data_IF_945911652679
#
_entry.id   IF_945911652679
#
_cell.length_a   1.000
_cell.length_b   1.000
_cell.length_c   1.000
_cell.angle_alpha   90.00
_cell.angle_beta   90.00
_cell.angle_gamma   90.00
#
_symmetry.space_group_name_H-M   'P 1'
#
loop_
_entity.id
_entity.type
_entity.pdbx_description
1 polymer ?
#
# COMPACT_ATOMS: atom_id res chain seq x y z
N UNK A 1 34.02 19.63 -0.18
CA UNK A 1 34.03 20.27 -1.35
C UNK A 1 35.36 21.19 -2.20
N UNK A 2 34.58 22.03 -0.35
CA UNK A 2 35.38 23.48 -0.41
C UNK A 2 36.78 23.14 -0.56
N UNK A 3 37.93 22.05 -0.11
CA UNK A 3 39.09 22.06 0.19
C UNK A 3 39.52 21.77 -1.83
N UNK A 4 38.94 20.76 -1.88
CA UNK A 4 38.89 20.62 -3.85
C UNK A 4 39.11 22.00 -4.74
N UNK A 5 38.01 22.80 -4.38
CA UNK A 5 38.14 23.69 -5.09
C UNK A 5 38.65 24.94 -4.82
N UNK A 6 39.50 24.84 -3.36
CA UNK A 6 40.29 25.99 -2.94
C UNK A 6 41.34 25.62 -3.46
N UNK A 7 41.99 24.39 -3.44
CA UNK A 7 43.00 23.39 -4.39
C UNK A 7 43.27 23.91 -5.91
N UNK A 8 42.29 23.95 -6.33
CA UNK A 8 42.46 24.08 -7.56
C UNK A 8 42.28 25.41 -8.05
N UNK A 9 41.39 26.33 -7.08
CA UNK A 9 42.10 28.16 -7.53
C UNK A 9 43.25 28.16 -7.28
N UNK A 10 44.04 27.67 -6.24
CA UNK A 10 45.17 28.14 -6.24
C UNK A 10 46.32 27.26 -6.93
N UNK A 11 45.88 26.51 -8.28
CA UNK A 11 46.52 25.76 -9.19
C UNK A 11 46.30 26.79 -10.58
N UNK A 12 45.05 27.26 -10.45
CA UNK A 12 43.90 27.91 -12.18
C UNK A 12 43.87 29.50 -11.06
N UNK A 13 44.73 30.54 -11.26
CA UNK A 13 44.42 31.41 -10.84
C UNK A 13 43.53 32.07 -11.98
N UNK A 14 42.44 33.17 -11.48
CA UNK A 14 41.04 33.21 -12.46
C UNK A 14 42.36 34.22 -13.46
N UNK A 15 41.95 34.07 -14.53
CA UNK A 15 42.23 34.91 -15.95
C UNK A 15 41.90 36.57 -16.26
N UNK A 16 42.82 36.97 -16.61
CA UNK A 16 42.10 38.59 -16.64
C UNK A 16 41.46 38.28 -17.29
N UNK A 17 40.26 39.45 -16.87
CA UNK A 17 39.18 39.65 -18.34
C UNK A 17 38.13 38.44 -18.49
N UNK A 18 38.31 37.46 -17.70
CA UNK A 18 37.07 36.55 -17.61
C UNK A 18 36.30 36.86 -16.17
N UNK A 19 35.41 36.34 -16.10
CA UNK A 19 34.62 36.31 -14.71
C UNK A 19 34.22 34.49 -14.92
N UNK A 20 34.26 33.92 -15.24
CA UNK A 20 34.58 32.59 -14.87
C UNK A 20 35.70 32.08 -14.60
N UNK A 21 34.62 30.73 -13.57
CA UNK A 21 35.52 29.87 -12.49
C UNK A 21 36.44 28.59 -13.89
N UNK A 22 35.79 28.30 -14.22
CA UNK A 22 36.30 27.36 -15.25
C UNK A 22 36.46 27.50 -16.59
N UNK A 23 37.84 27.49 -16.94
CA UNK A 23 38.50 28.27 -18.77
C UNK A 23 39.45 26.75 -19.49
N UNK A 24 39.42 26.90 -20.78
CA UNK A 24 40.88 26.06 -21.50
C UNK A 24 41.09 27.81 -22.39
N UNK A 25 42.57 27.92 -22.07
CA UNK A 25 42.60 29.01 -22.63
C UNK A 25 42.14 30.19 -22.94
N UNK A 26 41.55 30.64 -21.58
CA UNK A 26 40.52 31.75 -21.32
C UNK A 26 39.50 31.94 -22.01
N UNK A 27 38.85 30.94 -22.40
CA UNK A 27 37.80 30.10 -22.62
C UNK A 27 36.71 29.67 -22.41
N UNK A 28 35.51 29.81 -21.95
CA UNK A 28 34.89 28.95 -21.58
C UNK A 28 35.01 27.20 -22.06
N UNK A 29 34.62 26.53 -20.86
CA UNK A 29 35.01 25.15 -21.09
C UNK A 29 33.51 24.77 -21.81
N UNK A 30 33.59 23.58 -23.15
CA UNK A 30 32.72 23.32 -23.93
C UNK A 30 32.26 22.31 -23.32
N UNK A 31 31.12 21.90 -23.31
CA UNK A 31 30.17 20.64 -22.55
C UNK A 31 30.51 19.27 -22.78
N UNK A 32 30.86 19.02 -23.82
CA UNK A 32 32.06 17.87 -24.47
C UNK A 32 33.14 17.82 -23.43
N UNK A 33 33.85 18.56 -23.19
CA UNK A 33 34.91 18.02 -22.25
C UNK A 33 34.42 17.76 -20.89
N UNK A 34 33.40 18.86 -20.39
CA UNK A 34 32.95 18.28 -19.07
C UNK A 34 32.55 16.86 -19.06
N UNK A 35 32.10 15.99 -20.01
CA UNK A 35 31.14 14.73 -20.47
C UNK A 35 32.56 13.73 -20.92
N UNK A 36 33.23 13.99 -21.33
CA UNK A 36 34.57 13.91 -21.08
C UNK A 36 35.13 13.40 -19.87
N UNK A 37 35.83 14.18 -19.08
CA UNK A 37 35.81 14.47 -17.44
C UNK A 37 35.12 13.31 -16.93
N UNK A 38 34.01 13.57 -16.99
CA UNK A 38 32.38 12.43 -16.08
C UNK A 38 33.58 11.05 -16.69
N UNK A 39 33.01 10.55 -17.40
CA UNK A 39 32.79 9.91 -18.43
C UNK A 39 34.88 9.20 -18.03
N UNK A 40 35.37 9.45 -18.23
CA UNK A 40 37.20 9.30 -17.41
C UNK A 40 36.98 8.77 -16.50
N UNK A 41 36.56 10.01 -15.10
CA UNK A 41 35.88 9.23 -14.02
C UNK A 41 35.60 8.22 -13.75
N UNK A 42 34.02 7.93 -14.49
CA UNK A 42 33.47 6.77 -14.53
C UNK A 42 34.51 5.65 -14.58
N UNK A 43 34.84 5.35 -16.30
CA UNK A 43 36.23 4.50 -16.92
C UNK A 43 36.77 4.15 -15.37
N UNK A 44 37.49 5.41 -14.43
CA UNK A 44 38.50 5.48 -13.06
C UNK A 44 38.01 3.79 -12.03
N UNK A 45 36.50 4.58 -12.39
CA UNK A 45 35.80 4.15 -10.88
C UNK A 45 35.02 2.41 -11.53
N UNK A 46 34.77 2.36 -12.95
CA UNK A 46 34.26 0.46 -13.37
C UNK A 46 33.23 0.92 -13.58
N UNK A 47 32.62 1.99 -13.95
CA UNK A 47 30.85 1.89 -13.61
C UNK A 47 30.74 2.04 -15.13
N UNK A 48 30.93 2.10 -16.10
CA UNK A 48 30.83 1.91 -17.40
C UNK A 48 30.44 3.13 -17.85
N UNK A 49 29.09 3.93 -18.78
CA UNK A 49 29.16 5.02 -19.38
C UNK A 49 28.01 5.91 -18.38
N UNK A 50 28.59 7.11 -17.79
CA UNK A 50 27.79 7.59 -17.17
C UNK A 50 27.96 9.34 -17.80
N UNK A 51 27.10 10.17 -17.94
CA UNK A 51 26.73 11.04 -18.29
C UNK A 51 26.26 12.66 -17.01
N UNK A 52 26.49 13.81 -17.38
CA UNK A 52 26.85 14.84 -15.96
C UNK A 52 25.16 14.62 -15.82
N UNK A 53 24.16 14.46 -16.79
CA UNK A 53 22.70 14.57 -16.56
C UNK A 53 22.05 13.36 -15.82
N UNK A 54 22.85 11.91 -15.65
CA UNK A 54 22.37 11.17 -14.83
C UNK A 54 23.04 11.28 -13.90
N UNK A 55 24.35 11.75 -13.45
CA UNK A 55 24.44 12.77 -12.12
C UNK A 55 23.53 13.49 -11.15
N UNK A 56 22.54 14.28 -12.56
CA UNK A 56 21.65 15.15 -11.89
C UNK A 56 20.74 14.28 -11.59
N UNK A 57 20.08 13.55 -12.03
CA UNK A 57 18.92 12.74 -12.17
C UNK A 57 19.26 11.55 -10.77
N UNK A 58 20.56 11.15 -10.39
CA UNK A 58 21.18 10.65 -9.06
C UNK A 58 21.59 11.89 -8.15
N UNK A 59 21.21 12.80 -8.04
CA UNK A 59 21.28 13.76 -6.78
C UNK A 59 19.94 14.39 -6.72
N UNK A 60 19.33 14.46 -7.81
CA UNK A 60 17.50 14.70 -7.31
C UNK A 60 16.80 13.55 -6.46
N UNK A 61 17.34 12.18 -6.77
CA UNK A 61 16.47 11.36 -6.85
C UNK A 61 16.99 10.95 -5.21
N UNK A 62 18.40 11.07 -4.58
CA UNK A 62 18.76 11.19 -3.56
C UNK A 62 18.46 11.74 -2.62
N UNK A 63 18.14 13.13 -2.96
CA UNK A 63 17.56 14.70 -2.47
C UNK A 63 16.16 13.87 -1.73
N UNK A 64 15.11 13.39 -2.59
CA UNK A 64 13.81 13.57 -2.39
C UNK A 64 13.47 12.00 -2.08
N UNK A 65 14.66 11.04 -1.72
CA UNK A 65 14.83 9.99 -0.98
C UNK A 65 14.94 10.26 0.64
N UNK A 66 15.71 11.30 0.99
CA UNK A 66 15.69 11.78 1.90
C UNK A 66 15.10 13.40 2.13
N UNK A 67 14.25 12.68 2.08
CA UNK A 67 12.80 14.27 2.47
C UNK A 67 13.07 15.35 1.83
N UNK A 68 13.68 15.73 0.98
CA UNK A 68 13.40 16.50 0.21
C UNK A 68 12.36 17.51 -0.73
N UNK A 69 11.71 18.42 -0.18
CA UNK A 69 10.54 18.80 -1.25
C UNK A 69 11.01 19.03 -2.59
N UNK A 70 10.15 18.73 -3.41
CA UNK A 70 10.30 18.57 -4.67
C UNK A 70 10.35 20.51 -5.36
N UNK A 71 9.98 21.37 -4.32
CA UNK A 71 10.53 22.75 -4.31
C UNK A 71 12.05 23.19 -4.37
N UNK A 72 12.57 22.64 -3.39
CA UNK A 72 13.80 22.94 -2.92
C UNK A 72 14.49 22.05 -3.93
N UNK A 73 14.16 20.93 -4.29
CA UNK A 73 14.81 20.27 -5.37
C UNK A 73 15.27 21.22 -6.69
N UNK A 74 13.76 21.56 -7.23
CA UNK A 74 13.04 22.55 -8.49
C UNK A 74 14.28 23.78 -8.24
N UNK A 75 14.54 24.69 -6.71
CA UNK A 75 15.33 25.82 -6.73
C UNK A 75 17.01 25.14 -6.57
N UNK A 76 17.57 24.23 -6.04
CA UNK A 76 18.86 23.33 -5.92
C UNK A 76 19.01 23.25 -7.39
N UNK A 77 18.26 22.46 -8.73
CA UNK A 77 18.42 22.55 -9.90
C UNK A 77 18.44 23.47 -10.42
N UNK A 78 18.06 24.87 -10.37
CA UNK A 78 17.74 25.50 -11.22
C UNK A 78 16.36 25.63 -12.41
N UNK A 79 15.35 24.86 -12.05
CA UNK A 79 14.53 24.25 -13.03
C UNK A 79 13.47 25.45 -13.23
N UNK A 80 13.07 25.67 -14.77
CA UNK A 80 12.49 26.74 -14.61
C UNK A 80 11.00 26.55 -14.60
N UNK A 81 10.24 25.61 -14.63
CA UNK A 81 9.24 24.80 -14.47
C UNK A 81 9.01 23.38 -13.54
N UNK A 82 8.02 23.52 -12.73
CA UNK A 82 7.92 22.47 -11.91
C UNK A 82 7.42 20.76 -12.94
N UNK A 83 7.39 20.87 -14.12
CA UNK A 83 7.05 19.90 -14.55
C UNK A 83 8.35 19.18 -14.76
N UNK A 84 9.51 19.90 -14.99
CA UNK A 84 11.11 19.66 -15.17
C UNK A 84 10.87 18.69 -13.99
N UNK A 85 11.17 18.91 -12.94
CA UNK A 85 11.37 18.21 -11.41
C UNK A 85 10.02 17.03 -11.11
N UNK A 86 9.20 17.27 -11.52
CA UNK A 86 8.00 16.16 -11.27
C UNK A 86 8.47 14.71 -11.59
N UNK A 87 9.48 14.71 -12.84
CA UNK A 87 10.14 13.23 -12.68
C UNK A 87 10.59 12.31 -11.61
N UNK A 88 11.14 12.87 -10.14
CA UNK A 88 11.49 12.59 -9.09
C UNK A 88 10.01 12.33 -8.46
N UNK A 89 8.71 12.89 -8.51
CA UNK A 89 7.62 12.49 -7.18
C UNK A 89 7.62 11.43 -7.28
N UNK A 90 7.53 10.32 -8.15
CA UNK A 90 6.85 9.18 -8.51
C UNK A 90 7.94 8.33 -7.66
N UNK A 91 9.23 8.59 -7.47
CA UNK A 91 10.44 8.02 -6.86
C UNK A 91 10.01 8.30 -5.24
N UNK A 92 9.64 9.29 -4.76
CA UNK A 92 9.16 9.66 -3.29
C UNK A 92 7.68 8.82 -3.26
N UNK A 93 6.50 8.35 -3.92
CA UNK A 93 5.85 7.42 -3.83
C UNK A 93 5.83 6.23 -2.85
N UNK A 94 7.32 5.68 -3.55
CA UNK A 94 7.46 4.14 -2.73
C UNK A 94 7.92 4.84 -1.58
N UNK A 95 9.25 5.54 -0.92
CA UNK A 95 9.62 5.94 -0.16
C UNK A 95 8.23 6.72 1.13
N UNK A 96 7.38 6.84 0.45
CA UNK A 96 6.33 7.30 1.21
C UNK A 96 5.30 6.40 1.83
N UNK A 97 5.04 5.84 0.93
CA UNK A 97 4.31 3.99 1.36
C UNK A 97 5.27 3.51 2.34
N UNK A 98 6.09 3.33 1.97
CA UNK A 98 7.17 2.67 3.08
C UNK A 98 7.28 3.16 4.56
N UNK A 99 7.20 4.73 4.23
CA UNK A 99 6.94 5.41 5.59
C UNK A 99 6.33 5.40 6.31
N UNK A 100 5.21 5.72 5.61
CA UNK A 100 3.25 5.27 5.93
C UNK A 100 2.89 4.08 6.33
N UNK A 101 3.35 2.97 5.82
CA UNK A 101 3.50 1.45 6.68
C UNK A 101 4.45 1.16 8.19
N UNK A 102 5.52 2.08 8.06
CA UNK A 102 6.34 1.98 9.29
C UNK A 102 5.34 2.65 10.36
N UNK A 103 5.02 3.64 10.12
CA UNK A 103 4.20 4.48 10.90
C UNK A 103 2.85 3.67 11.22
N UNK A 104 2.28 3.29 10.46
CA UNK A 104 0.81 2.38 10.78
C UNK A 104 1.18 1.45 11.27
N UNK A 105 2.33 0.68 11.20
CA UNK A 105 2.93 -0.14 11.95
C UNK A 105 3.17 -0.23 13.65
N UNK A 106 4.11 0.75 13.54
CA UNK A 106 4.12 1.43 15.24
C UNK A 106 2.50 1.81 15.62
N UNK A 107 1.73 2.43 15.05
CA UNK A 107 0.60 3.04 15.81
C UNK A 107 -0.03 1.09 16.01
N UNK A 108 -0.43 0.85 15.26
CA UNK A 108 -0.81 -0.96 15.60
C UNK A 108 -0.21 -1.26 16.99
N UNK A 109 1.29 -1.33 17.26
CA UNK A 109 2.10 -1.82 17.98
C UNK A 109 1.96 -1.03 19.46
N UNK A 110 1.84 0.14 19.04
CA UNK A 110 1.24 0.87 20.26
C UNK A 110 -0.26 0.23 21.15
N UNK A 111 -1.23 0.44 19.98
CA UNK A 111 -2.80 0.02 20.33
C UNK A 111 -2.54 -1.71 21.06
N UNK A 112 -1.75 -2.26 20.48
CA UNK A 112 -1.78 -4.03 20.58
C UNK A 112 -1.32 -3.98 21.99
N UNK A 113 0.22 -3.54 22.06
CA UNK A 113 0.84 -3.52 23.63
C UNK A 113 0.02 -3.13 24.28
N UNK A 114 -0.42 -2.25 24.42
CA UNK A 114 -2.31 -1.87 25.46
C UNK A 114 -3.12 -2.25 26.03
N UNK A 115 -3.76 -3.67 24.34
CA UNK A 115 -4.35 -4.02 24.60
C UNK A 115 -4.52 -5.15 25.81
N UNK A 116 -5.07 -4.98 26.74
CA UNK A 116 -4.63 -5.81 27.50
C UNK A 116 -5.71 -7.42 27.17
N UNK A 117 -4.91 -8.35 26.92
CA UNK A 117 -5.72 -9.56 26.97
C UNK A 117 -6.42 -9.95 27.43
N UNK A 118 -8.13 -9.59 27.93
CA UNK A 118 -9.17 -9.88 28.56
C UNK A 118 -9.01 -11.34 28.92
N UNK A 119 -8.76 -11.70 30.41
CA UNK A 119 -8.89 -13.03 30.75
C UNK A 119 -10.02 -13.72 30.11
N UNK A 120 -10.08 -14.62 30.28
CA UNK A 120 -10.97 -15.92 29.36
C UNK A 120 -12.50 -15.57 30.37
N UNK A 121 -12.19 -15.37 31.75
CA UNK A 121 -12.87 -14.88 33.05
C UNK A 121 -13.84 -13.39 32.57
N UNK A 122 -13.46 -12.56 31.81
CA UNK A 122 -13.62 -10.92 31.91
C UNK A 122 -15.22 -11.44 31.17
N UNK A 123 -15.36 -12.42 30.22
CA UNK A 123 -16.49 -12.90 29.49
C UNK A 123 -17.55 -12.84 30.17
N UNK A 124 -18.09 -11.73 30.95
CA UNK A 124 -19.57 -11.71 31.54
C UNK A 124 -20.25 -12.67 31.71
N UNK A 125 -21.70 -12.85 32.39
CA UNK A 125 -22.82 -13.74 31.77
C UNK A 125 -23.75 -13.54 30.56
N UNK A 126 -23.79 -11.96 30.84
CA UNK A 126 -23.90 -11.63 29.28
C UNK A 126 -23.60 -11.58 28.07
N UNK A 127 -22.05 -11.76 27.99
CA UNK A 127 -21.65 -11.70 26.86
C UNK A 127 -21.67 -13.33 26.47
N UNK A 128 -21.44 -14.72 27.32
CA UNK A 128 -21.44 -15.42 27.21
C UNK A 128 -22.61 -16.08 26.73
N UNK A 129 -24.15 -15.74 27.26
CA UNK A 129 -25.22 -15.54 26.37
C UNK A 129 -25.36 -15.49 25.12
N UNK A 130 -24.57 -13.91 24.64
CA UNK A 130 -24.80 -13.53 23.89
C UNK A 130 -24.09 -13.98 22.56
N UNK A 131 -22.78 -14.61 23.22
CA UNK A 131 -22.14 -15.27 22.24
C UNK A 131 -22.72 -17.04 21.80
N UNK A 132 -23.45 -17.25 22.45
CA UNK A 132 -24.84 -18.48 22.20
C UNK A 132 -25.87 -18.23 21.85
N UNK A 133 -26.32 -17.23 21.69
CA UNK A 133 -27.51 -16.64 21.25
C UNK A 133 -26.59 -16.32 19.62
N UNK A 134 -25.98 -15.32 19.15
CA UNK A 134 -25.83 -15.09 18.26
C UNK A 134 -24.95 -15.62 17.05
N UNK A 135 -24.16 -16.92 17.83
CA UNK A 135 -23.36 -17.56 16.38
C UNK A 135 -24.48 -18.30 16.07
N UNK A 136 -25.64 -18.44 16.71
CA UNK A 136 -27.08 -19.37 15.84
C UNK A 136 -27.69 -18.43 14.82
N UNK A 137 -27.50 -16.83 14.82
CA UNK A 137 -28.18 -16.74 13.71
C UNK A 137 -27.82 -16.53 12.37
N UNK A 138 -28.80 -16.46 11.35
CA UNK A 138 -28.39 -16.71 9.96
C UNK A 138 -29.17 -15.80 9.21
N UNK A 139 -28.86 -15.15 7.72
CA UNK A 139 -29.86 -14.69 7.11
C UNK A 139 -31.28 -15.89 7.33
N UNK A 140 -31.16 -16.65 6.66
CA UNK A 140 -32.15 -17.94 6.35
C UNK A 140 -32.81 -18.74 7.18
N UNK A 141 -32.42 -18.56 8.95
CA UNK A 141 -32.58 -19.54 9.90
C UNK A 141 -31.29 -19.75 10.75
N UNK A 142 -30.86 -20.66 11.38
CA UNK A 142 -30.14 -20.94 12.56
C UNK A 142 -28.97 -21.84 12.26
N UNK A 143 -27.61 -22.08 12.92
CA UNK A 143 -26.84 -22.99 13.07
C UNK A 143 -26.79 -23.94 14.46
N UNK A 144 -27.16 -24.69 14.12
CA UNK A 144 -27.64 -25.82 14.90
C UNK A 144 -26.26 -26.44 15.66
N UNK A 145 -24.88 -25.89 14.80
CA UNK A 145 -24.06 -26.85 15.51
C UNK A 145 -23.61 -26.93 16.97
N UNK A 146 -23.08 -27.89 17.39
CA UNK A 146 -22.61 -27.86 18.69
C UNK A 146 -21.68 -26.86 19.40
N UNK A 147 -21.72 -25.86 20.16
CA UNK A 147 -20.77 -24.62 20.84
C UNK A 147 -19.17 -25.55 20.72
N UNK A 148 -18.97 -26.92 21.20
CA UNK A 148 -17.66 -27.29 21.19
C UNK A 148 -17.31 -27.94 19.78
N UNK A 149 -17.70 -27.37 18.68
CA UNK A 149 -17.24 -28.14 17.22
C UNK A 149 -16.92 -26.51 16.90
N UNK A 150 -15.77 -26.34 16.27
CA UNK A 150 -15.35 -25.04 15.27
C UNK A 150 -16.19 -25.48 13.77
N UNK A 151 -16.33 -24.30 13.32
CA UNK A 151 -16.60 -24.15 12.07
C UNK A 151 -16.24 -23.88 11.11
N UNK A 152 -15.54 -24.80 9.96
CA UNK A 152 -14.46 -24.56 9.32
C UNK A 152 -14.58 -23.66 8.01
N UNK A 153 -15.92 -23.43 7.77
CA UNK A 153 -16.31 -22.83 6.74
C UNK A 153 -17.52 -21.94 7.06
N UNK A 154 -17.39 -20.25 6.20
CA UNK A 154 -17.90 -18.88 6.47
C UNK A 154 -19.17 -18.81 5.80
N UNK A 155 -19.35 -19.14 4.79
CA UNK A 155 -20.45 -18.69 3.74
C UNK A 155 -21.01 -20.42 3.47
N UNK A 156 -21.01 -20.92 3.50
CA UNK A 156 -22.27 -21.83 2.78
C UNK A 156 -23.20 -22.48 3.39
N UNK A 157 -23.86 -21.48 4.70
CA UNK A 157 -24.22 -21.95 5.71
C UNK A 157 -25.87 -22.21 5.25
N UNK A 158 -26.78 -22.22 4.02
CA UNK A 158 -27.79 -22.78 3.83
C UNK A 158 -27.55 -23.95 3.41
N UNK A 159 -26.47 -24.41 2.39
CA UNK A 159 -26.50 -26.07 2.52
C UNK A 159 -25.59 -26.50 3.35
N UNK A 160 -25.46 -26.33 4.06
CA UNK A 160 -24.68 -27.03 5.95
C UNK A 160 -25.61 -27.92 6.33
N UNK A 161 -24.78 -29.50 6.85
CA UNK A 161 -26.20 -29.85 7.68
C UNK A 161 -26.45 -29.22 8.71
N UNK A 162 -25.51 -28.37 9.67
CA UNK A 162 -26.36 -28.06 10.64
C UNK A 162 -26.89 -26.69 10.81
N UNK A 163 -27.56 -26.69 9.49
CA UNK A 163 -28.83 -25.57 9.38
C UNK A 163 -29.85 -25.70 9.68
N UNK A 164 -30.68 -24.95 10.21
CA UNK A 164 -31.98 -24.97 10.32
C UNK A 164 -32.65 -23.99 9.71
N UNK A 165 -33.47 -24.30 9.35
CA UNK A 165 -34.56 -23.28 8.71
C UNK A 165 -35.56 -23.14 9.92
N UNK A 166 -36.48 -22.17 10.38
CA UNK A 166 -37.85 -22.12 10.49
C UNK A 166 -38.91 -21.41 10.52
N UNK A 167 -40.31 -21.74 10.23
CA UNK A 167 -41.23 -21.25 9.99
C UNK A 167 -41.76 -19.77 10.22
N UNK A 168 -40.95 -19.00 10.87
CA UNK A 168 -39.99 -17.29 10.35
C UNK A 168 -39.79 -17.08 9.63
N UNK A 169 -39.03 -18.11 8.79
CA UNK A 169 -38.23 -17.49 7.39
C UNK A 169 -39.02 -18.11 6.16
N UNK A 170 -40.07 -18.95 6.55
CA UNK A 170 -40.72 -18.88 5.19
C UNK A 170 -40.94 -17.77 3.98
N UNK A 171 -41.60 -16.75 4.61
CA UNK A 171 -42.34 -15.54 3.79
C UNK A 171 -40.87 -14.94 3.19
N UNK A 172 -39.85 -15.00 3.51
CA UNK A 172 -38.89 -14.39 3.38
C UNK A 172 -38.15 -15.41 1.97
N UNK A 173 -37.98 -16.61 2.43
CA UNK A 173 -37.79 -17.90 1.83
C UNK A 173 -38.69 -17.85 0.17
N UNK A 174 -39.97 -17.41 0.22
CA UNK A 174 -40.59 -17.43 -0.64
C UNK A 174 -40.42 -16.54 -1.84
N UNK A 175 -39.95 -15.68 -1.10
CA UNK A 175 -40.17 -14.15 -2.07
C UNK A 175 -38.51 -14.04 -2.43
N UNK A 176 -37.29 -14.95 -1.64
CA UNK A 176 -36.26 -15.23 -2.59
C UNK A 176 -36.18 -16.19 -3.51
N UNK A 177 -37.07 -17.19 -3.07
CA UNK A 177 -37.71 -17.73 -4.30
C UNK A 177 -38.10 -17.56 -5.86
N UNK A 178 -39.01 -16.82 -5.45
CA UNK A 178 -39.96 -16.00 -6.54
C UNK A 178 -38.85 -15.46 -7.58
N UNK A 179 -37.54 -14.29 -6.84
CA UNK A 179 -36.93 -13.23 -7.25
C UNK A 179 -35.70 -14.03 -8.31
N UNK A 180 -35.45 -15.73 -7.17
CA UNK A 180 -34.59 -16.04 -7.97
C UNK A 180 -34.89 -16.85 -9.31
N UNK A 181 -36.31 -17.37 -9.71
CA UNK A 181 -36.96 -18.14 -9.95
C UNK A 181 -36.99 -16.79 -11.62
N UNK A 182 -37.72 -15.51 -11.29
CA UNK A 182 -37.65 -14.93 -12.28
C UNK A 182 -36.40 -14.28 -13.01
N UNK A 183 -35.56 -14.30 -12.37
CA UNK A 183 -33.78 -14.58 -12.90
C UNK A 183 -33.03 -15.17 -12.87
N UNK A 184 -33.53 -16.80 -13.41
CA UNK A 184 -32.77 -18.06 -12.97
C UNK A 184 -31.70 -17.97 -12.54
N UNK A 185 -31.61 -17.81 -11.48
CA UNK A 185 -30.88 -17.80 -10.77
C UNK A 185 -30.48 -19.17 -10.53
N UNK A 186 -29.33 -20.22 -10.35
CA UNK A 186 -29.00 -21.07 -9.83
C UNK A 186 -29.19 -21.63 -8.28
N UNK A 187 -29.14 -20.80 -7.62
CA UNK A 187 -29.77 -20.39 -5.90
C UNK A 187 -31.40 -21.11 -5.63
N UNK A 188 -31.82 -20.75 -7.22
CA UNK A 188 -33.45 -21.50 -6.75
C UNK A 188 -33.66 -22.37 -6.03
N UNK A 189 -32.74 -23.41 -6.07
CA UNK A 189 -32.79 -24.92 -5.60
C UNK A 189 -32.36 -25.00 -4.27
N UNK A 190 -31.88 -24.17 -3.83
CA UNK A 190 -31.34 -23.70 -2.60
C UNK A 190 -32.99 -23.37 -1.69
N UNK A 191 -32.93 -22.29 -2.07
CA UNK A 191 -34.41 -22.02 -1.38
C UNK A 191 -35.81 -22.81 -1.27
N UNK A 192 -35.57 -23.83 -2.78
CA UNK A 192 -36.74 -25.05 -2.86
C UNK A 192 -36.78 -25.68 -1.54
N UNK A 193 -35.51 -26.05 -1.49
CA UNK A 193 -34.81 -27.14 -0.37
C UNK A 193 -35.06 -26.96 1.19
N UNK A 194 -34.97 -25.44 1.42
CA UNK A 194 -35.25 -24.79 2.47
C UNK A 194 -36.78 -24.99 3.02
N UNK A 195 -37.76 -24.64 1.87
CA UNK A 195 -39.39 -24.95 1.77
C UNK A 195 -39.15 -26.00 2.39
N UNK A 196 -39.14 -26.94 1.27
CA UNK A 196 -39.05 -28.61 1.64
C UNK A 196 -38.91 -28.87 3.06
N UNK A 197 -38.10 -28.46 3.39
CA UNK A 197 -37.79 -28.98 5.02
C UNK A 197 -38.57 -28.02 6.09
N UNK A 198 -39.52 -27.11 5.71
CA UNK A 198 -40.41 -26.79 6.38
C UNK A 198 -41.62 -27.42 6.74
N UNK A 199 -41.98 -28.01 5.61
CA UNK A 199 -43.25 -28.59 5.30
C UNK A 199 -42.33 -30.21 5.10
N UNK A 200 -42.68 -31.24 6.42
CA UNK A 200 -42.56 -32.41 5.97
C UNK A 200 -43.76 -33.23 5.89
N UNK A 201 -43.58 -33.95 4.52
CA UNK A 201 -44.85 -34.70 4.38
C UNK A 201 -46.26 -34.54 5.34
N UNK A 202 -46.81 -34.68 4.01
CA UNK A 202 -48.30 -34.59 4.82
C UNK A 202 -48.79 -35.42 5.75
N UNK A 203 -49.58 -35.06 6.94
CA UNK A 203 -50.92 -35.76 7.27
C UNK A 203 -52.05 -35.46 6.01
#
# INVERSE_FOLDING_TARGET
>A
MDELLAQWLSTHPPQPGSSLMFTDRGRPIPGRRVDNAVQAAARGAGIGHVTPHQLRHTLATQAINNGMSLEAIAALLGHASMSMTMTYARISERTVADEYFAVATHVENLYTETAATLPAEAEGPNMRRLRGETTRLLGNGHCTRPAALDCRYETICETCTHFATTEEHRHTLTNQLANATERDEPRRTVYLQLLNRLDPAGT
#
